data_IF_413179262945
#
_entry.id   IF_413179262945
#
_cell.length_a   1.000
_cell.length_b   1.000
_cell.length_c   1.000
_cell.angle_alpha   90.00
_cell.angle_beta   90.00
_cell.angle_gamma   90.00
#
_symmetry.space_group_name_H-M   'P 1'
#
loop_
_entity.id
_entity.type
_entity.pdbx_description
1 polymer ?
#
# COMPACT_ATOMS: atom_id res chain seq x y z
N UNK A 1 5.33 -59.97 14.09
CA UNK A 1 4.83 -59.09 13.26
C UNK A 1 3.40 -58.29 13.28
N UNK A 2 3.61 -57.15 13.31
CA UNK A 2 2.91 -56.09 14.24
C UNK A 2 2.49 -54.93 13.41
N UNK A 3 1.19 -54.79 13.00
CA UNK A 3 0.08 -54.12 11.89
C UNK A 3 1.19 -52.49 11.97
N UNK A 4 1.20 -51.98 10.39
CA UNK A 4 1.28 -50.78 10.14
C UNK A 4 0.06 -50.57 9.84
N UNK A 5 -0.64 -49.00 10.93
CA UNK A 5 -1.65 -48.47 10.27
C UNK A 5 -1.10 -47.03 10.68
N UNK A 6 -0.92 -46.44 8.95
CA UNK A 6 -0.29 -45.04 9.27
C UNK A 6 -2.18 -44.25 8.70
N UNK A 7 -2.80 -43.31 9.48
CA UNK A 7 -3.52 -42.67 9.18
C UNK A 7 -3.73 -42.08 8.07
N UNK A 8 -4.64 -42.41 6.71
CA UNK A 8 -4.38 -41.39 5.55
C UNK A 8 -4.93 -40.09 5.97
N UNK A 9 -4.17 -38.98 5.05
CA UNK A 9 -4.28 -37.66 4.91
C UNK A 9 -5.44 -37.64 4.15
N UNK A 10 -6.69 -37.39 4.90
CA UNK A 10 -7.67 -36.85 3.87
C UNK A 10 -7.63 -35.33 3.28
N UNK A 11 -7.63 -35.27 2.30
CA UNK A 11 -7.57 -34.19 1.45
C UNK A 11 -8.98 -33.50 1.24
N UNK A 12 -9.22 -32.61 2.28
CA UNK A 12 -10.47 -32.28 2.63
C UNK A 12 -10.18 -31.38 1.48
N UNK A 13 -11.37 -31.99 0.29
CA UNK A 13 -12.07 -31.13 -0.74
C UNK A 13 -12.61 -29.66 -0.46
N UNK A 14 -11.89 -28.82 -0.49
CA UNK A 14 -12.46 -27.28 -0.18
C UNK A 14 -13.49 -27.12 -1.22
N UNK A 15 -14.48 -27.05 -0.32
CA UNK A 15 -16.46 -26.61 -0.87
C UNK A 15 -16.24 -25.37 -1.59
N UNK A 16 -16.91 -25.14 -2.28
CA UNK A 16 -16.96 -23.98 -3.41
C UNK A 16 -17.67 -22.79 -1.99
N UNK A 17 -17.15 -21.53 -2.41
CA UNK A 17 -17.66 -20.28 -0.99
C UNK A 17 -19.54 -20.62 -1.45
N UNK A 18 -19.91 -19.86 -0.27
CA UNK A 18 -21.66 -20.21 -0.43
C UNK A 18 -22.29 -18.87 -0.71
N UNK A 19 -23.17 -19.13 -1.12
CA UNK A 19 -24.18 -17.90 -1.95
C UNK A 19 -23.80 -16.53 -0.67
N UNK A 20 -24.12 -17.33 0.70
CA UNK A 20 -23.58 -16.15 1.81
C UNK A 20 -22.33 -15.47 1.79
N UNK A 21 -21.68 -16.15 1.53
CA UNK A 21 -19.83 -15.58 1.61
C UNK A 21 -19.53 -14.39 0.66
N UNK A 22 -20.23 -15.09 -0.43
CA UNK A 22 -20.41 -13.78 -2.08
C UNK A 22 -21.25 -12.50 -1.63
N UNK A 23 -22.27 -12.80 -1.19
CA UNK A 23 -23.28 -11.78 -1.09
C UNK A 23 -22.25 -10.37 -0.04
N UNK A 24 -21.56 -11.42 1.42
CA UNK A 24 -20.67 -10.46 2.18
C UNK A 24 -19.83 -9.55 1.71
N UNK A 25 -18.86 -10.48 0.56
CA UNK A 25 -17.80 -9.43 0.07
C UNK A 25 -18.07 -8.59 -0.56
N UNK A 26 -19.29 -9.07 -1.41
CA UNK A 26 -19.42 -7.80 -2.69
C UNK A 26 -20.25 -6.74 -1.46
N UNK A 27 -21.10 -6.66 -0.42
CA UNK A 27 -21.23 -5.54 0.28
C UNK A 27 -19.81 -5.49 1.08
N UNK A 28 -19.31 -5.84 1.17
CA UNK A 28 -17.83 -5.35 1.60
C UNK A 28 -17.07 -4.34 0.84
N UNK A 29 -17.19 -4.85 -0.84
CA UNK A 29 -16.18 -4.08 -1.36
C UNK A 29 -17.18 -2.80 -2.20
N UNK A 30 -18.37 -2.54 -2.39
CA UNK A 30 -19.15 -1.28 -2.36
C UNK A 30 -18.37 -0.07 -1.79
N UNK A 31 -18.06 0.49 -0.45
CA UNK A 31 -17.69 0.85 -0.10
C UNK A 31 -16.46 1.96 -0.45
N UNK A 32 -15.11 0.96 -0.24
CA UNK A 32 -14.13 1.33 -1.15
C UNK A 32 -13.83 1.15 -2.81
N UNK A 33 -15.24 0.80 -3.11
CA UNK A 33 -15.13 1.20 -4.96
C UNK A 33 -15.98 2.08 -5.17
N UNK A 34 -16.77 2.71 -4.65
CA UNK A 34 -17.72 3.64 -4.73
C UNK A 34 -16.45 4.91 -4.19
N UNK A 35 -15.74 4.92 -3.21
CA UNK A 35 -14.63 6.04 -2.78
C UNK A 35 -13.38 5.92 -4.45
N UNK A 36 -12.91 4.61 -4.95
CA UNK A 36 -12.22 4.55 -5.88
C UNK A 36 -12.76 5.36 -6.98
N UNK A 37 -14.36 5.19 -7.17
CA UNK A 37 -14.76 6.23 -8.30
C UNK A 37 -15.44 7.17 -8.35
N UNK A 38 -15.11 7.56 -7.13
CA UNK A 38 -15.74 9.07 -6.77
C UNK A 38 -14.52 9.97 -7.55
N UNK A 39 -13.63 10.14 -7.30
CA UNK A 39 -12.48 11.26 -8.23
C UNK A 39 -13.00 11.19 -9.62
N UNK A 40 -13.10 9.86 -10.06
CA UNK A 40 -13.38 10.28 -11.51
C UNK A 40 -15.08 10.79 -11.74
N UNK A 41 -15.78 10.67 -11.03
CA UNK A 41 -17.30 11.46 -10.54
C UNK A 41 -17.29 12.93 -10.86
N UNK A 42 -16.41 13.27 -9.98
CA UNK A 42 -16.50 14.40 -9.23
C UNK A 42 -15.44 15.62 -10.37
N UNK A 43 -14.56 14.88 -11.05
CA UNK A 43 -13.79 15.69 -11.42
C UNK A 43 -14.06 14.82 -13.59
N UNK A 44 -15.34 15.38 -13.65
CA UNK A 44 -15.92 14.48 -14.90
C UNK A 44 -15.26 15.07 -16.21
N UNK A 45 -14.72 16.47 -16.24
CA UNK A 45 -14.18 17.39 -17.19
C UNK A 45 -12.64 16.51 -17.13
N UNK A 46 -11.89 16.20 -16.99
CA UNK A 46 -10.62 15.39 -16.26
C UNK A 46 -10.75 14.15 -16.82
N UNK A 47 -11.64 13.76 -16.24
CA UNK A 47 -11.98 12.18 -16.50
C UNK A 47 -12.60 12.06 -18.06
N UNK A 48 -13.18 12.69 -19.08
CA UNK A 48 -13.21 12.69 -19.96
C UNK A 48 -12.12 13.74 -20.92
N UNK A 49 -11.13 14.18 -20.64
CA UNK A 49 -10.00 14.96 -20.82
C UNK A 49 -10.29 16.15 -21.73
N UNK A 50 -11.51 16.70 -21.15
CA UNK A 50 -12.00 17.85 -21.82
C UNK A 50 -10.97 19.45 -21.06
N UNK A 51 -10.78 18.62 -19.91
CA UNK A 51 -9.39 19.80 -18.93
C UNK A 51 -8.60 18.81 -18.36
N UNK A 52 -7.25 19.67 -17.67
CA UNK A 52 -5.93 18.72 -17.76
C UNK A 52 -5.37 19.59 -16.39
N UNK A 53 -5.00 19.62 -15.47
CA UNK A 53 -3.98 20.11 -14.50
C UNK A 53 -2.90 20.28 -15.23
N UNK A 54 -2.46 20.98 -16.03
CA UNK A 54 -1.31 21.39 -16.67
C UNK A 54 -1.15 23.26 -16.02
N UNK A 55 -0.42 22.94 -15.09
CA UNK A 55 -0.06 24.38 -14.38
C UNK A 55 1.18 24.10 -13.36
N UNK A 56 1.93 25.06 -12.77
CA UNK A 56 3.46 24.79 -12.21
C UNK A 56 4.37 23.93 -12.81
N UNK A 57 4.81 23.05 -11.64
CA UNK A 57 6.00 22.20 -11.83
C UNK A 57 5.52 20.90 -12.52
N UNK A 58 3.83 20.76 -12.58
CA UNK A 58 3.22 19.55 -13.75
C UNK A 58 3.86 19.72 -15.35
N UNK A 59 3.95 21.15 -15.85
CA UNK A 59 4.18 21.75 -16.50
C UNK A 59 5.69 21.33 -17.29
N UNK A 60 6.35 22.06 -16.44
CA UNK A 60 7.62 22.10 -16.60
C UNK A 60 8.48 20.77 -16.45
N UNK A 61 8.14 19.80 -15.46
CA UNK A 61 8.98 19.32 -14.80
C UNK A 61 8.45 17.92 -15.17
N UNK A 62 7.09 17.96 -14.37
CA UNK A 62 6.41 16.37 -14.41
C UNK A 62 6.25 15.70 -15.99
N UNK A 63 5.07 16.65 -16.43
CA UNK A 63 4.65 15.77 -17.37
C UNK A 63 6.03 15.67 -18.49
N UNK A 64 6.89 16.69 -18.96
CA UNK A 64 7.63 16.46 -20.04
C UNK A 64 8.87 15.25 -19.53
N UNK A 65 8.73 15.35 -18.14
CA UNK A 65 9.96 13.74 -17.95
C UNK A 65 9.05 13.06 -17.63
N UNK A 66 8.08 12.66 -17.45
CA UNK A 66 7.26 11.02 -17.79
C UNK A 66 7.12 11.38 -19.23
N UNK A 67 6.96 12.17 -20.24
CA UNK A 67 6.96 11.89 -21.75
C UNK A 67 7.73 11.27 -22.26
N UNK A 68 9.39 12.05 -21.76
CA UNK A 68 10.44 11.62 -22.23
C UNK A 68 10.81 10.03 -21.70
N UNK A 69 10.39 9.94 -20.57
CA UNK A 69 10.48 8.21 -19.97
C UNK A 69 9.99 7.02 -20.89
N UNK A 70 8.55 7.72 -21.37
CA UNK A 70 7.68 7.13 -22.34
C UNK A 70 8.24 6.96 -23.40
N UNK A 71 8.71 7.84 -23.91
CA UNK A 71 9.05 7.84 -25.62
C UNK A 71 10.42 6.93 -25.68
N UNK A 72 11.53 7.34 -24.50
CA UNK A 72 12.86 6.10 -24.63
C UNK A 72 11.95 5.00 -24.24
N UNK A 73 11.10 4.40 -23.40
CA UNK A 73 10.97 3.07 -23.06
C UNK A 73 9.77 2.30 -24.24
N UNK A 74 9.13 3.53 -25.43
CA UNK A 74 8.41 2.72 -26.76
C UNK A 74 9.47 2.19 -27.39
N UNK A 75 10.64 3.50 -27.64
CA UNK A 75 11.59 2.85 -28.54
C UNK A 75 12.24 1.66 -28.03
N UNK A 76 12.08 1.04 -27.04
CA UNK A 76 12.58 -0.18 -26.46
C UNK A 76 13.97 -0.24 -25.66
N UNK A 77 14.16 0.91 -25.39
CA UNK A 77 15.10 1.42 -24.09
C UNK A 77 15.01 2.31 -23.10
N UNK A 78 15.81 1.52 -22.19
CA UNK A 78 15.71 1.77 -20.40
C UNK A 78 15.58 3.44 -20.69
N UNK A 79 15.02 3.80 -20.31
CA UNK A 79 14.95 5.52 -19.68
C UNK A 79 16.23 5.85 -18.49
N UNK A 80 16.92 5.80 -18.53
CA UNK A 80 18.15 6.15 -18.11
C UNK A 80 18.97 7.57 -17.72
N UNK A 81 18.61 7.86 -18.62
CA UNK A 81 19.08 9.31 -18.65
C UNK A 81 18.24 10.53 -19.78
N UNK A 82 17.97 11.81 -19.28
CA UNK A 82 17.35 12.91 -19.73
C UNK A 82 18.69 14.18 -20.34
N UNK A 83 19.21 13.76 -21.37
CA UNK A 83 19.76 14.61 -22.29
C UNK A 83 19.79 16.18 -22.33
N UNK A 84 18.03 16.39 -22.09
CA UNK A 84 17.15 17.68 -22.57
C UNK A 84 17.74 18.56 -20.83
N UNK A 85 17.66 18.09 -20.28
CA UNK A 85 18.00 19.24 -18.82
C UNK A 85 19.21 19.21 -18.06
N UNK A 86 19.44 20.54 -18.21
CA UNK A 86 21.54 21.17 -18.11
C UNK A 86 22.18 20.46 -18.98
N UNK A 87 23.10 19.47 -18.36
CA UNK A 87 24.30 18.51 -19.12
C UNK A 87 23.32 17.27 -18.87
N UNK A 88 22.60 17.11 -18.77
CA UNK A 88 21.82 15.59 -18.65
C UNK A 88 21.83 15.50 -16.86
N UNK A 89 20.77 14.62 -16.73
CA UNK A 89 19.97 14.19 -15.42
C UNK A 89 19.73 12.52 -15.41
N UNK A 90 20.00 11.81 -14.51
CA UNK A 90 19.07 10.23 -14.33
C UNK A 90 18.19 10.40 -14.30
N UNK A 91 17.13 9.68 -15.11
CA UNK A 91 15.64 9.48 -15.34
C UNK A 91 15.57 8.23 -14.00
N UNK A 92 15.82 7.61 -14.57
CA UNK A 92 15.12 5.75 -13.44
C UNK A 92 15.47 6.07 -12.25
N UNK A 93 16.88 6.92 -11.51
CA UNK A 93 16.94 7.52 -10.29
C UNK A 93 15.95 8.67 -10.21
N UNK A 94 15.18 9.06 -10.89
CA UNK A 94 14.89 10.43 -10.10
C UNK A 94 13.65 9.99 -9.57
N UNK A 95 14.10 10.21 -7.84
CA UNK A 95 12.85 10.33 -6.83
C UNK A 95 11.19 11.15 -7.40
N UNK A 96 11.67 12.02 -8.37
CA UNK A 96 10.54 12.85 -8.50
C UNK A 96 10.03 12.10 -9.71
N UNK A 97 9.87 11.93 -10.89
CA UNK A 97 9.35 10.85 -11.85
C UNK A 97 8.68 9.89 -11.36
N UNK A 98 9.36 9.01 -10.15
CA UNK A 98 9.06 7.68 -9.50
C UNK A 98 8.25 6.65 -10.63
N UNK A 99 8.87 6.43 -11.58
CA UNK A 99 8.69 5.47 -12.55
C UNK A 99 8.18 4.47 -12.29
N UNK A 100 8.74 3.81 -10.73
CA UNK A 100 8.10 2.41 -10.46
C UNK A 100 6.70 2.52 -9.78
N UNK A 101 6.11 3.39 -9.81
CA UNK A 101 5.01 3.98 -9.43
C UNK A 101 3.87 3.54 -10.07
N UNK A 102 2.92 2.68 -9.87
CA UNK A 102 1.88 1.98 -10.80
C UNK A 102 1.29 3.36 -11.52
N UNK A 103 0.88 3.85 -10.74
CA UNK A 103 -0.39 5.29 -11.26
C UNK A 103 0.74 5.91 -12.30
N UNK A 104 1.95 5.99 -12.24
CA UNK A 104 2.91 7.00 -13.30
C UNK A 104 2.93 5.69 -14.44
N UNK A 105 2.43 4.56 -14.54
CA UNK A 105 2.26 3.95 -15.74
C UNK A 105 1.26 4.32 -16.83
N UNK A 106 0.16 4.88 -16.78
CA UNK A 106 -0.33 5.70 -17.26
C UNK A 106 0.32 6.62 -18.21
N UNK A 107 1.35 6.92 -18.01
CA UNK A 107 2.19 7.84 -19.14
C UNK A 107 3.04 6.88 -20.16
N UNK A 108 3.26 5.40 -20.10
CA UNK A 108 3.35 4.31 -20.87
C UNK A 108 1.95 4.26 -21.94
N UNK A 109 1.48 4.07 -21.23
CA UNK A 109 0.28 3.54 -21.96
C UNK A 109 -1.10 4.40 -22.71
N UNK A 110 -0.92 5.48 -22.09
CA UNK A 110 -1.56 6.56 -22.36
C UNK A 110 -1.07 8.01 -22.94
N UNK A 111 -1.28 8.78 -24.47
CA UNK A 111 -0.84 9.61 -24.43
C UNK A 111 -1.25 10.54 -23.66
N UNK A 112 -0.84 12.12 -23.71
CA UNK A 112 -0.72 13.96 -23.37
C UNK A 112 -1.26 13.74 -22.40
N UNK A 113 -2.61 14.13 -21.90
CA UNK A 113 -3.27 15.28 -20.84
C UNK A 113 -4.33 13.70 -20.37
N UNK A 114 -4.39 12.83 -21.10
CA UNK A 114 -4.95 11.43 -20.28
C UNK A 114 -4.27 11.00 -19.38
N UNK A 115 -2.71 10.34 -19.87
CA UNK A 115 -2.03 9.96 -18.53
C UNK A 115 -1.91 10.84 -17.79
N UNK A 116 -1.71 12.23 -17.63
CA UNK A 116 -1.78 12.86 -16.28
C UNK A 116 -2.67 13.10 -15.80
N UNK A 117 -3.68 12.72 -16.22
CA UNK A 117 -5.45 13.10 -15.21
C UNK A 117 -5.77 12.02 -14.79
N UNK A 118 -5.29 10.49 -15.36
CA UNK A 118 -5.90 9.29 -14.80
C UNK A 118 -4.90 9.10 -13.70
N UNK A 119 -3.12 9.65 -13.71
CA UNK A 119 -2.19 9.25 -12.41
C UNK A 119 -2.99 10.28 -12.12
N UNK A 120 -3.30 11.25 -12.07
CA UNK A 120 -4.03 11.95 -11.14
C UNK A 120 -5.06 11.34 -10.03
N UNK A 121 -6.12 11.28 -10.73
CA UNK A 121 -7.23 10.31 -10.28
C UNK A 121 -7.49 9.43 -9.50
N UNK A 122 -5.72 8.58 -10.25
CA UNK A 122 -6.12 7.47 -9.38
C UNK A 122 -5.33 7.39 -8.06
N UNK A 123 -4.40 8.78 -7.94
CA UNK A 123 -3.91 8.95 -6.46
C UNK A 123 -4.25 9.13 -5.64
N UNK A 124 -5.89 10.13 -6.34
CA UNK A 124 -6.80 10.60 -5.04
C UNK A 124 -7.91 8.75 -4.75
N UNK A 125 -7.86 7.97 -5.82
CA UNK A 125 -8.71 6.69 -5.39
C UNK A 125 -7.72 5.90 -4.50
N UNK A 126 -6.48 6.09 -4.44
CA UNK A 126 -5.39 5.16 -3.46
C UNK A 126 -5.74 6.06 -2.44
N UNK A 127 -5.88 7.30 -1.88
CA UNK A 127 -5.97 7.90 -1.13
C UNK A 127 -6.77 8.00 -0.54
N UNK A 128 -8.39 7.54 -1.07
CA UNK A 128 -9.46 8.01 -0.34
C UNK A 128 -9.67 5.75 0.27
N UNK A 129 -9.27 5.18 -0.51
CA UNK A 129 -9.57 3.62 -0.43
C UNK A 129 -8.51 3.30 0.42
N UNK A 130 -7.40 3.52 0.53
CA UNK A 130 -6.05 3.34 1.50
C UNK A 130 -6.33 3.93 2.39
N UNK A 131 -7.00 5.17 2.70
CA UNK A 131 -7.79 6.02 4.47
C UNK A 131 -8.29 5.08 4.76
N UNK A 132 -9.63 4.74 4.13
CA UNK A 132 -11.12 4.00 4.56
C UNK A 132 -10.51 2.56 5.27
N UNK A 133 -9.68 1.99 4.66
CA UNK A 133 -8.77 0.36 4.82
C UNK A 133 -8.04 0.57 6.16
N UNK A 134 -7.37 1.96 6.24
CA UNK A 134 -6.65 2.24 7.63
C UNK A 134 -7.54 2.47 8.56
N UNK A 135 -8.77 3.16 8.53
CA UNK A 135 -9.65 3.72 9.32
C UNK A 135 -10.47 1.96 9.96
N UNK A 136 -10.91 1.59 8.80
CA UNK A 136 -11.57 0.68 9.25
C UNK A 136 -10.72 -0.65 9.90
N UNK A 137 -9.07 -0.90 9.79
CA UNK A 137 -8.19 -1.22 10.69
C UNK A 137 -8.03 -1.12 11.69
N UNK A 138 -8.57 0.15 12.22
CA UNK A 138 -8.07 0.59 13.78
C UNK A 138 -9.70 0.51 14.48
N UNK A 139 -10.32 -0.01 13.48
CA UNK A 139 -12.03 -0.64 14.34
C UNK A 139 -13.22 0.42 14.18
N UNK A 140 -12.83 1.83 13.19
CA UNK A 140 -14.09 2.55 13.11
C UNK A 140 -15.06 1.99 12.13
N UNK A 141 -16.44 2.18 12.29
CA UNK A 141 -17.43 1.47 11.29
C UNK A 141 -17.56 2.71 10.08
N UNK A 142 -18.49 1.41 9.06
CA UNK A 142 -17.96 1.99 7.78
C UNK A 142 -18.39 3.68 7.57
N UNK A 143 -19.24 4.24 7.95
CA UNK A 143 -19.92 5.54 8.04
C UNK A 143 -18.77 6.40 7.86
N UNK A 144 -18.43 6.47 9.38
CA UNK A 144 -17.11 7.16 10.07
C UNK A 144 -15.76 6.98 9.24
N UNK A 145 -15.97 5.79 9.01
CA UNK A 145 -14.12 5.67 8.00
C UNK A 145 -14.57 6.29 6.91
N UNK A 146 -15.59 6.25 6.06
CA UNK A 146 -15.97 6.77 4.61
C UNK A 146 -15.61 8.38 4.60
N UNK A 147 -16.25 8.99 5.57
CA UNK A 147 -16.08 10.60 6.20
C UNK A 147 -14.09 10.83 6.34
N UNK A 148 -13.59 9.64 7.02
CA UNK A 148 -12.29 10.20 7.21
C UNK A 148 -11.55 9.90 5.97
N UNK A 149 -11.85 8.69 4.90
CA UNK A 149 -11.64 8.90 3.52
C UNK A 149 -11.73 9.78 2.90
N UNK A 150 -12.94 10.39 2.76
CA UNK A 150 -13.16 11.84 1.93
C UNK A 150 -12.47 12.81 2.68
N UNK A 151 -12.53 13.60 4.00
CA UNK A 151 -11.82 14.30 4.27
C UNK A 151 -9.83 14.12 4.07
N UNK A 152 -9.72 13.09 4.26
CA UNK A 152 -8.22 12.64 3.54
C UNK A 152 -7.75 12.98 2.10
N UNK A 153 -8.49 12.45 0.98
CA UNK A 153 -8.36 12.21 -0.31
C UNK A 153 -8.61 13.48 -0.60
N UNK A 154 -9.86 14.32 -0.28
CA UNK A 154 -9.75 15.62 -0.93
C UNK A 154 -9.71 17.18 -0.01
N UNK A 155 -8.80 16.23 1.19
CA UNK A 155 -7.58 17.75 2.22
C UNK A 155 -6.91 18.38 1.46
N UNK A 156 -6.45 19.70 2.10
CA UNK A 156 -5.89 20.77 1.83
C UNK A 156 -4.44 20.20 1.29
N UNK A 157 -3.60 18.73 2.01
CA UNK A 157 -2.84 18.58 0.89
C UNK A 157 -2.52 17.61 -0.18
N UNK A 158 -3.57 16.90 -0.31
CA UNK A 158 -3.85 16.32 -1.48
C UNK A 158 -4.08 17.37 -2.48
N UNK A 159 -4.96 18.54 -2.42
CA UNK A 159 -5.67 19.29 -3.49
C UNK A 159 -4.66 20.63 -3.90
N UNK A 160 -3.84 20.85 -2.59
CA UNK A 160 -2.59 21.70 -2.75
C UNK A 160 -1.67 21.42 -3.42
N UNK A 161 -1.54 19.99 -3.25
CA UNK A 161 -0.45 18.95 -4.38
C UNK A 161 -0.31 18.45 -5.22
N UNK A 162 -1.82 18.09 -6.19
CA UNK A 162 -2.29 18.40 -7.22
C UNK A 162 -1.09 18.52 -8.35
N UNK A 163 -0.06 19.73 -8.16
CA UNK A 163 1.24 20.20 -9.31
C UNK A 163 2.47 19.65 -8.75
N UNK A 164 2.34 18.78 -7.33
CA UNK A 164 3.82 18.09 -7.56
C UNK A 164 3.16 16.57 -7.27
N UNK A 165 3.35 15.58 -8.40
CA UNK A 165 3.27 14.39 -8.68
C UNK A 165 3.75 13.43 -7.62
N UNK A 166 4.89 13.33 -7.32
CA UNK A 166 5.97 12.38 -6.51
C UNK A 166 5.15 12.74 -4.87
N UNK A 167 5.01 14.06 -4.58
CA UNK A 167 4.83 14.21 -3.10
C UNK A 167 3.08 13.87 -3.26
N UNK A 168 2.24 13.62 -3.82
CA UNK A 168 0.88 13.51 -3.88
C UNK A 168 1.01 11.93 -3.76
N UNK A 169 2.10 11.24 -4.69
CA UNK A 169 1.94 9.71 -4.41
C UNK A 169 2.89 9.02 -3.42
N UNK A 170 3.35 9.70 -2.79
CA UNK A 170 4.20 9.69 -1.44
C UNK A 170 3.15 9.96 -0.17
N UNK A 171 2.45 10.60 -0.14
CA UNK A 171 1.09 11.13 0.65
C UNK A 171 -0.27 10.08 0.49
N UNK A 172 -0.58 9.48 -0.45
CA UNK A 172 -1.52 8.99 -1.05
C UNK A 172 -1.43 7.62 -0.45
N UNK A 173 0.01 6.95 -0.10
CA UNK A 173 0.75 5.63 -0.03
C UNK A 173 0.16 5.83 1.49
N UNK A 174 0.45 6.98 2.49
CA UNK A 174 0.92 6.88 4.03
C UNK A 174 -0.07 6.14 4.93
N UNK A 175 -1.48 6.42 4.35
CA UNK A 175 -2.90 5.80 5.55
C UNK A 175 -2.19 4.03 4.87
N UNK A 176 -1.75 3.66 4.05
CA UNK A 176 -2.10 1.70 3.93
C UNK A 176 -0.46 1.49 4.73
N UNK A 177 0.42 2.63 4.56
CA UNK A 177 1.93 2.49 5.09
C UNK A 177 1.62 1.99 6.48
N UNK A 178 0.66 3.22 7.11
CA UNK A 178 0.24 3.25 8.93
C UNK A 178 -0.79 1.75 8.72
N UNK A 179 -1.40 1.54 8.07
CA UNK A 179 -2.01 -0.07 8.16
C UNK A 179 -1.03 -1.01 8.41
N UNK A 180 -0.41 -1.38 7.23
CA UNK A 180 0.77 -2.35 7.09
C UNK A 180 1.37 -2.19 8.41
N UNK A 181 1.95 -1.21 9.21
CA UNK A 181 3.02 -1.45 10.05
C UNK A 181 1.91 -1.31 11.48
N UNK A 182 0.54 -1.08 11.51
CA UNK A 182 -0.50 -1.81 13.03
C UNK A 182 -0.30 -3.27 12.51
N UNK A 183 -0.65 -3.57 11.81
CA UNK A 183 -0.63 -4.84 11.40
C UNK A 183 0.89 -6.24 11.30
N UNK A 184 1.73 -5.50 11.41
CA UNK A 184 3.08 -5.73 11.15
C UNK A 184 3.52 -5.80 12.88
N UNK A 185 3.23 -5.15 14.24
CA UNK A 185 2.99 -4.59 15.15
C UNK A 185 2.18 -5.92 15.73
N UNK A 186 1.00 -6.18 15.07
CA UNK A 186 -0.29 -6.48 16.03
C UNK A 186 0.52 -8.08 15.79
N UNK A 187 0.85 -8.25 14.78
CA UNK A 187 1.12 -9.89 14.12
C UNK A 187 2.48 -10.59 14.87
N UNK A 188 3.32 -9.53 15.51
CA UNK A 188 4.35 -10.49 16.71
C UNK A 188 3.73 -11.19 17.10
N UNK A 189 4.36 -12.39 17.66
CA UNK A 189 3.72 -13.10 18.43
C UNK A 189 5.10 -12.40 19.71
N UNK A 190 4.40 -11.72 20.88
CA UNK A 190 5.19 -11.14 21.54
C UNK A 190 7.01 -11.38 21.59
N UNK A 191 7.85 -10.93 21.52
CA UNK A 191 9.11 -11.79 21.37
C UNK A 191 9.02 -11.82 23.19
N UNK A 192 9.15 -13.23 23.76
CA UNK A 192 9.24 -13.77 24.83
C UNK A 192 10.26 -13.34 25.66
N UNK A 193 10.52 -12.45 26.39
CA UNK A 193 11.99 -12.64 26.89
C UNK A 193 12.11 -13.70 27.03
N UNK A 194 13.40 -14.70 26.17
CA UNK A 194 13.98 -16.03 26.78
C UNK A 194 14.27 -15.31 27.91
N UNK A 195 14.24 -16.24 28.56
CA UNK A 195 14.36 -16.35 30.55
C UNK A 195 16.03 -16.00 30.22
N UNK A 196 16.43 -15.44 30.20
CA UNK A 196 18.26 -15.84 30.11
C UNK A 196 18.44 -16.90 31.11
N UNK A 197 19.24 -17.95 30.84
CA UNK A 197 20.09 -18.92 30.96
C UNK A 197 20.82 -18.97 32.93
N UNK A 198 20.40 -17.52 33.25
CA UNK A 198 21.33 -17.03 34.62
C UNK A 198 19.76 -17.34 35.59
N UNK A 199 19.48 -18.25 35.97
CA UNK A 199 19.28 -18.80 37.07
C UNK A 199 20.04 -19.64 38.01
N UNK A 200 21.00 -19.07 39.00
CA UNK A 200 21.58 -19.39 39.72
C UNK A 200 21.29 -20.77 40.21
N UNK A 201 22.08 -21.72 39.80
CA UNK A 201 21.58 -22.92 40.63
C UNK A 201 22.14 -23.09 42.04
N UNK A 202 20.99 -23.33 42.60
CA UNK A 202 21.13 -23.53 44.26
C UNK A 202 21.96 -24.73 44.71
N UNK A 203 23.27 -24.29 44.83
CA UNK A 203 24.42 -24.99 45.25
C UNK A 203 23.92 -26.21 46.27
N UNK A 204 23.62 -27.21 45.88
CA UNK A 204 23.48 -28.50 46.82
C UNK A 204 24.32 -28.85 47.89
N UNK A 205 24.13 -27.97 48.86
CA UNK A 205 24.74 -28.24 50.00
C UNK A 205 23.34 -28.86 51.06
N UNK A 206 23.00 -30.10 51.15
CA UNK A 206 22.22 -30.65 52.07
C UNK A 206 23.08 -31.04 53.27
N UNK A 207 22.65 -30.94 54.65
CA UNK A 207 23.53 -31.76 55.45
C UNK A 207 23.32 -33.09 55.36
N UNK A 208 24.59 -33.99 55.55
CA UNK A 208 23.55 -35.51 55.85
C UNK A 208 23.81 -35.42 57.36
N UNK A 209 22.48 -36.32 57.61
CA UNK A 209 21.59 -36.36 59.04
C UNK A 209 22.88 -37.47 59.63
N UNK A 210 23.96 -38.12 60.49
CA UNK A 210 24.29 -38.73 61.32
C UNK A 210 23.58 -39.02 62.36
N UNK A 211 23.09 -40.37 62.14
CA UNK A 211 22.62 -41.10 63.31
C UNK A 211 22.60 -41.49 64.33
N UNK A 212 22.53 -41.46 64.97
CA UNK A 212 22.49 -41.74 66.74
C UNK A 212 23.23 -42.92 67.16
N UNK A 213 24.05 -43.17 67.96
CA UNK A 213 24.00 -43.44 69.72
C UNK A 213 24.29 -45.01 69.25
N UNK A 214 25.29 -45.27 70.53
CA UNK A 214 24.93 -45.16 72.48
C UNK A 214 26.26 -44.43 72.47
#
# INVERSE_FOLDING_TARGET
MLRNTQPTTSTRAQEPPTLSALSSALFAIRFPLMLALLPFLLFLPLTLVRETFYIHDVQYYFYPYHTISANILRAGELPLWNPYAFSGIPLIGDGQTAIFYPPNWFFFILPGAAALNYAILLQFSIAGVGMYLCARGFGLRRVPASVAALAFMFGGLMTARVVHLSIMSGVALVPLLLLCVDRAISRQPALSPQPSALSPQPSALSPQPSALSP
#
